data_IF_884074634481
#
_entry.id   IF_884074634481
#
_cell.length_a   1.000
_cell.length_b   1.000
_cell.length_c   1.000
_cell.angle_alpha   90.00
_cell.angle_beta   90.00
_cell.angle_gamma   90.00
#
_symmetry.space_group_name_H-M   'P 1'
#
loop_
_entity.id
_entity.type
_entity.pdbx_description
1 polymer ?
#
# COMPACT_ATOMS: atom_id res chain seq x y z
N UNK A 1 -17.14 2.21 14.17
CA UNK A 1 -16.63 3.86 13.69
C UNK A 1 -15.19 3.61 14.15
N UNK A 2 -14.25 3.57 13.18
CA UNK A 2 -12.71 3.46 13.65
C UNK A 2 -12.32 4.67 13.80
N UNK A 3 -11.74 4.83 15.27
CA UNK A 3 -10.89 6.16 15.87
C UNK A 3 -12.10 6.96 16.55
N UNK A 4 -13.29 6.81 16.78
CA UNK A 4 -13.94 7.02 17.70
C UNK A 4 -14.78 5.97 19.18
N UNK A 5 -14.37 6.68 19.92
CA UNK A 5 -15.11 6.38 21.24
C UNK A 5 -16.53 7.34 21.38
N UNK A 6 -17.43 6.82 22.03
CA UNK A 6 -18.68 6.91 22.78
C UNK A 6 -18.08 7.78 24.05
N UNK A 7 -17.86 9.16 23.99
CA UNK A 7 -17.38 9.69 25.34
C UNK A 7 -18.89 9.81 26.45
N UNK A 8 -20.04 10.21 25.88
CA UNK A 8 -21.43 10.08 26.40
C UNK A 8 -22.46 9.52 25.53
N UNK A 9 -23.29 8.86 26.30
CA UNK A 9 -24.66 8.38 25.48
C UNK A 9 -25.94 8.40 26.61
N UNK A 10 -27.00 9.18 25.69
CA UNK A 10 -27.90 9.44 26.54
C UNK A 10 -29.20 8.56 25.56
N UNK A 11 -30.39 8.43 25.88
CA UNK A 11 -31.61 7.84 25.30
C UNK A 11 -31.45 8.67 24.02
N UNK A 12 -31.45 9.67 23.60
CA UNK A 12 -31.44 10.27 22.10
C UNK A 12 -30.56 11.04 21.75
N UNK A 13 -29.10 10.76 21.87
CA UNK A 13 -27.78 11.48 21.50
C UNK A 13 -26.43 10.70 21.92
N UNK A 14 -25.63 10.48 21.32
CA UNK A 14 -24.26 9.96 21.44
C UNK A 14 -22.99 10.91 21.45
N UNK A 15 -22.34 11.09 22.27
CA UNK A 15 -21.03 12.22 21.88
C UNK A 15 -20.23 11.09 21.14
N UNK A 16 -19.62 11.56 19.91
CA UNK A 16 -18.66 10.52 19.59
C UNK A 16 -17.35 11.41 20.07
N UNK A 17 -16.03 11.10 20.57
CA UNK A 17 -14.96 11.51 21.12
C UNK A 17 -14.35 10.98 19.83
N UNK A 18 -13.19 11.71 18.95
CA UNK A 18 -11.95 11.15 18.36
C UNK A 18 -10.78 10.78 19.13
N UNK A 19 -10.54 9.28 18.99
CA UNK A 19 -9.40 8.75 19.85
C UNK A 19 -7.85 9.36 19.01
N UNK A 20 -8.25 9.74 17.96
CA UNK A 20 -6.80 10.60 17.16
C UNK A 20 -7.32 11.94 17.19
N UNK A 21 -6.25 12.56 17.59
CA UNK A 21 -5.72 13.63 17.46
C UNK A 21 -5.13 13.95 16.02
N UNK A 22 -5.77 15.02 14.86
CA UNK A 22 -5.35 14.82 13.82
C UNK A 22 -3.73 15.19 13.95
N UNK A 23 -3.48 15.75 14.74
CA UNK A 23 -1.74 16.43 14.71
C UNK A 23 -0.95 15.58 15.83
N UNK A 24 -1.22 14.46 15.91
CA UNK A 24 -0.52 14.08 16.81
C UNK A 24 0.52 12.49 15.90
N UNK A 25 0.07 12.38 14.88
CA UNK A 25 0.71 10.50 13.87
C UNK A 25 0.99 11.56 13.13
N UNK A 26 2.92 11.46 12.76
CA UNK A 26 3.35 12.31 11.58
C UNK A 26 2.61 11.25 10.23
N UNK A 27 2.09 12.20 9.60
CA UNK A 27 1.67 11.32 8.11
C UNK A 27 2.64 10.88 7.39
N UNK A 28 3.89 10.78 7.45
CA UNK A 28 4.84 9.71 6.87
C UNK A 28 5.28 8.50 7.78
N UNK A 29 5.43 8.67 9.08
CA UNK A 29 4.58 7.60 9.50
C UNK A 29 3.40 6.42 9.26
N UNK A 30 2.27 6.80 9.10
CA UNK A 30 1.26 6.43 8.59
C UNK A 30 2.01 5.64 7.22
N UNK A 31 2.65 6.63 6.21
CA UNK A 31 2.47 6.35 4.74
C UNK A 31 3.55 4.71 4.98
N UNK A 32 4.94 5.24 5.92
CA UNK A 32 5.90 3.98 6.13
C UNK A 32 5.31 2.80 6.81
N UNK A 33 4.42 3.29 7.54
CA UNK A 33 3.78 1.74 7.94
C UNK A 33 2.88 0.84 7.05
N UNK A 34 2.00 1.71 5.83
CA UNK A 34 1.03 1.47 4.72
C UNK A 34 2.91 0.16 4.13
N UNK A 35 3.80 0.75 3.63
CA UNK A 35 4.64 0.13 3.05
C UNK A 35 5.24 -0.52 3.44
N UNK A 36 5.67 -1.08 4.51
CA UNK A 36 6.07 -2.02 5.34
C UNK A 36 5.06 -2.90 5.01
N UNK A 37 3.89 -3.28 5.75
CA UNK A 37 2.86 -4.00 5.61
C UNK A 37 3.04 -4.63 4.11
N UNK A 38 2.74 -3.73 3.22
CA UNK A 38 2.91 -4.17 1.51
C UNK A 38 3.84 -4.76 1.63
N UNK A 39 4.98 -4.52 1.68
CA UNK A 39 6.32 -5.37 1.46
C UNK A 39 6.59 -6.29 2.30
N UNK A 40 6.15 -6.04 3.08
CA UNK A 40 6.24 -7.54 3.56
C UNK A 40 5.23 -8.61 3.48
N UNK A 41 3.81 -8.42 2.69
CA UNK A 41 3.15 -9.04 2.58
C UNK A 41 3.37 -9.71 1.17
N UNK A 42 3.61 -8.71 0.09
CA UNK A 42 4.66 -9.10 -1.49
C UNK A 42 5.85 -9.82 -1.28
N UNK A 43 6.61 -9.92 -0.44
CA UNK A 43 7.74 -11.07 0.27
C UNK A 43 7.08 -12.44 0.51
N UNK A 44 5.88 -12.22 1.67
CA UNK A 44 5.80 -13.18 1.84
C UNK A 44 5.04 -14.48 0.87
N UNK A 45 4.27 -13.50 -0.12
CA UNK A 45 3.78 -14.26 -1.23
C UNK A 45 4.53 -14.92 -2.40
N UNK A 46 5.63 -14.48 -2.36
CA UNK A 46 7.10 -14.92 -3.38
C UNK A 46 7.46 -16.12 -3.16
N UNK A 47 7.50 -16.03 -1.29
CA UNK A 47 8.26 -17.21 -0.94
C UNK A 47 6.99 -18.32 -1.00
N UNK A 48 6.09 -18.02 -0.98
CA UNK A 48 5.12 -19.17 -0.97
C UNK A 48 4.24 -19.70 -1.96
N UNK A 49 4.69 -18.79 -2.76
CA UNK A 49 4.58 -19.50 -4.62
C UNK A 49 6.38 -19.97 -5.12
N UNK A 50 7.02 -19.74 -4.38
CA UNK A 50 8.35 -20.32 -4.74
C UNK A 50 8.22 -22.17 -3.47
N UNK A 51 7.12 -22.40 -3.12
CA UNK A 51 7.61 -23.64 -2.59
C UNK A 51 7.43 -23.63 -0.73
N UNK A 52 6.78 -22.29 -0.36
CA UNK A 52 6.92 -21.34 1.02
C UNK A 52 5.88 -21.86 1.51
N UNK A 53 5.79 -22.24 3.33
CA UNK A 53 4.32 -22.28 3.99
C UNK A 53 3.51 -21.56 3.91
N UNK A 54 2.11 -21.49 3.45
CA UNK A 54 1.20 -20.97 3.33
C UNK A 54 0.78 -20.28 4.33
N UNK A 55 0.85 -20.57 5.76
CA UNK A 55 0.82 -19.98 7.17
C UNK A 55 1.24 -18.74 6.70
N UNK A 56 2.22 -18.13 6.64
CA UNK A 56 2.48 -17.00 5.92
C UNK A 56 2.13 -15.73 5.82
N UNK A 57 1.52 -16.09 4.77
CA UNK A 57 0.34 -15.36 4.21
C UNK A 57 -1.59 -15.54 4.53
N UNK A 58 -1.36 -16.12 5.70
CA UNK A 58 -3.08 -16.23 6.29
C UNK A 58 -3.22 -14.97 6.97
N UNK A 59 -2.57 -14.41 7.25
CA UNK A 59 -3.16 -12.91 7.64
C UNK A 59 -3.32 -12.29 6.74
N UNK A 60 -3.21 -12.13 5.89
CA UNK A 60 -3.19 -10.69 4.35
C UNK A 60 -4.51 -10.27 4.58
N UNK A 61 -5.95 -10.39 4.60
CA UNK A 61 -6.75 -9.94 5.42
C UNK A 61 -6.65 -8.70 6.59
N UNK A 62 -6.02 -9.53 7.55
CA UNK A 62 -5.62 -8.58 8.39
C UNK A 62 -4.95 -7.36 8.62
N UNK A 63 -3.76 -7.42 7.28
CA UNK A 63 -2.67 -6.42 6.77
C UNK A 63 -3.71 -5.54 5.96
N UNK A 64 -4.01 -6.09 4.98
CA UNK A 64 -5.21 -5.38 3.87
C UNK A 64 -5.78 -4.45 5.20
N UNK A 65 -6.86 -4.60 5.81
CA UNK A 65 -7.72 -3.97 6.51
C UNK A 65 -6.80 -2.82 7.90
N UNK A 66 -5.87 -2.95 7.74
CA UNK A 66 -4.47 -2.01 8.42
C UNK A 66 -4.63 -0.90 8.06
N UNK A 67 -4.29 -1.37 6.68
CA UNK A 67 -3.39 -0.32 5.46
C UNK A 67 -4.82 0.66 4.81
N UNK A 68 -6.30 -0.18 5.04
CA UNK A 68 -7.09 0.48 4.43
C UNK A 68 -7.40 1.43 5.90
N UNK A 69 -6.93 1.29 7.45
CA UNK A 69 -7.53 1.90 8.26
C UNK A 69 -6.13 3.15 8.22
N UNK A 70 -5.25 2.84 7.72
CA UNK A 70 -4.04 3.97 7.59
C UNK A 70 -4.21 4.76 6.54
N UNK A 71 -4.89 4.61 5.25
CA UNK A 71 -5.51 5.69 4.15
C UNK A 71 -6.41 6.16 5.04
N UNK A 72 -7.35 5.89 5.38
CA UNK A 72 -8.71 6.73 6.01
C UNK A 72 -7.77 7.53 6.93
N UNK A 73 -7.07 7.16 7.94
CA UNK A 73 -6.26 8.01 9.06
C UNK A 73 -5.55 9.28 8.25
N UNK A 74 -4.92 9.26 6.87
CA UNK A 74 -3.91 10.59 6.39
C UNK A 74 -5.13 11.19 5.67
N UNK A 75 -6.02 10.52 4.93
CA UNK A 75 -7.25 11.13 4.04
C UNK A 75 -8.20 12.59 4.84
N UNK A 76 -8.08 11.73 6.26
CA UNK A 76 -8.92 12.61 7.60
C UNK A 76 -8.27 13.52 7.81
N UNK A 77 -6.51 13.38 8.61
CA UNK A 77 -5.45 14.56 8.58
C UNK A 77 -5.77 15.31 7.74
N UNK A 78 -5.27 15.22 6.03
CA UNK A 78 -5.20 15.68 5.28
C UNK A 78 -6.26 16.79 4.90
N UNK A 79 -7.87 16.48 5.13
CA UNK A 79 -8.95 17.20 4.77
C UNK A 79 -8.91 18.07 5.86
N UNK A 80 -8.24 17.40 7.56
CA UNK A 80 -8.63 18.80 8.44
C UNK A 80 -7.07 19.69 8.11
N UNK A 81 -6.12 19.82 7.34
CA UNK A 81 -5.45 20.60 6.69
C UNK A 81 -5.95 21.28 6.10
N UNK A 82 -6.57 20.98 5.00
CA UNK A 82 -7.17 21.74 4.33
C UNK A 82 -8.00 23.16 5.02
N UNK A 83 -8.83 22.69 6.14
CA UNK A 83 -9.62 23.43 6.78
C UNK A 83 -8.71 24.61 7.45
N UNK A 84 -8.11 23.72 8.38
CA UNK A 84 -7.71 24.16 9.22
C UNK A 84 -6.04 24.81 9.61
N UNK A 85 -5.65 26.07 9.38
CA UNK A 85 -3.88 26.39 9.03
C UNK A 85 -3.09 25.86 10.55
N UNK A 86 -4.18 25.68 11.97
CA UNK A 86 -3.56 25.28 13.03
C UNK A 86 -2.45 23.85 12.76
N UNK A 87 -4.12 22.80 12.11
CA UNK A 87 -3.49 21.61 11.84
C UNK A 87 -2.21 21.47 10.99
N UNK A 88 -2.04 22.49 9.70
CA UNK A 88 -0.80 22.11 8.40
C UNK A 88 0.03 23.00 9.50
N UNK A 89 0.27 23.56 10.36
CA UNK A 89 1.63 24.09 11.40
C UNK A 89 2.21 22.88 12.14
N UNK A 90 0.76 21.90 12.82
CA UNK A 90 1.51 21.13 13.79
C UNK A 90 1.78 19.48 13.01
N UNK A 91 1.21 19.51 11.84
CA UNK A 91 1.64 18.31 11.17
C UNK A 91 3.00 18.96 10.41
N UNK A 92 3.70 19.92 10.33
CA UNK A 92 4.85 20.65 9.49
C UNK A 92 5.18 20.22 8.65
N UNK A 93 3.89 20.55 7.37
CA UNK A 93 3.55 20.13 6.20
C UNK A 93 2.28 21.01 5.83
N UNK A 94 2.90 21.30 4.81
CA UNK A 94 2.21 22.69 3.40
C UNK A 94 0.73 21.37 2.73
N UNK A 95 -0.03 21.81 2.57
CA UNK A 95 -0.91 21.38 1.76
C UNK A 95 -1.01 20.79 0.52
N UNK A 96 0.11 21.04 -0.16
CA UNK A 96 0.56 20.53 -1.30
C UNK A 96 1.13 19.37 -1.07
N UNK A 97 1.67 18.93 0.06
CA UNK A 97 2.62 18.09 0.73
C UNK A 97 1.31 17.18 1.23
N UNK A 98 0.55 17.55 2.00
CA UNK A 98 -1.23 16.89 2.52
C UNK A 98 -1.77 16.20 1.29
N UNK A 99 -1.63 16.89 0.23
CA UNK A 99 -2.34 16.27 -1.13
C UNK A 99 -1.72 15.05 -1.45
N UNK A 100 -0.29 15.52 -1.39
CA UNK A 100 0.94 14.61 -2.18
C UNK A 100 1.00 13.24 -1.56
N UNK A 101 0.86 13.35 -0.22
CA UNK A 101 1.16 12.10 0.43
C UNK A 101 -0.72 11.27 0.90
N UNK A 102 -1.61 12.18 0.58
CA UNK A 102 -2.68 11.30 0.59
C UNK A 102 -2.95 10.82 -1.11
N UNK A 103 -2.47 11.22 -1.93
CA UNK A 103 -2.29 10.76 -3.31
C UNK A 103 -1.40 9.30 -2.89
N UNK A 104 -0.09 9.51 -2.64
CA UNK A 104 0.32 8.15 -2.51
C UNK A 104 -0.35 6.99 -1.58
N UNK A 105 -1.23 7.57 -0.27
CA UNK A 105 -1.45 6.50 0.44
C UNK A 105 -2.56 5.42 -0.50
N UNK A 106 -3.08 6.16 -1.25
CA UNK A 106 -4.40 5.86 -2.18
C UNK A 106 -3.34 4.59 -3.26
N UNK A 107 -2.61 5.05 -3.53
CA UNK A 107 -1.42 4.06 -4.53
C UNK A 107 -1.13 2.91 -3.50
N UNK A 108 -0.49 3.04 -2.52
CA UNK A 108 -0.32 1.88 -1.51
C UNK A 108 -1.39 0.99 -1.07
N UNK A 109 -2.32 1.47 -0.89
CA UNK A 109 -4.03 0.91 -0.92
C UNK A 109 -3.97 -0.02 -1.91
N UNK A 110 -4.00 0.73 -2.92
CA UNK A 110 -4.46 -0.19 -4.37
C UNK A 110 -3.88 -1.37 -4.52
N UNK A 111 -2.44 -1.00 -4.38
CA UNK A 111 -1.04 -2.12 -4.49
C UNK A 111 -1.26 -3.32 -2.85
N UNK A 112 -1.64 -2.88 -1.98
CA UNK A 112 -1.84 -3.74 -0.90
C UNK A 112 -3.85 -4.63 -1.61
N UNK A 113 -4.65 -3.75 -1.75
CA UNK A 113 -5.32 -4.43 -2.73
C UNK A 113 -5.11 -5.59 -3.44
N UNK A 114 -4.42 -5.80 -4.79
CA UNK A 114 -3.38 -6.53 -5.38
C UNK A 114 -3.11 -7.67 -4.58
N UNK A 115 -2.11 -6.40 -3.57
CA UNK A 115 -1.67 -8.52 -2.82
C UNK A 115 -2.41 -8.97 -2.71
N UNK A 116 -2.98 -8.82 -1.64
CA UNK A 116 -4.33 -9.27 -0.67
C UNK A 116 -5.39 -10.55 -1.35
N UNK A 117 -5.42 -10.01 -2.64
CA UNK A 117 -5.84 -10.50 -3.66
C UNK A 117 -5.39 -11.98 -4.24
N UNK A 118 -4.15 -11.35 -4.58
CA UNK A 118 -2.73 -12.82 -5.11
C UNK A 118 -2.61 -13.72 -3.65
N UNK A 119 -2.45 -12.89 -2.35
CA UNK A 119 -2.45 -14.23 -1.48
C UNK A 119 -3.67 -14.93 -1.75
N UNK A 120 -4.96 -14.22 -1.56
CA UNK A 120 -6.21 -15.35 -2.03
C UNK A 120 -6.24 -16.26 -2.77
N UNK A 121 -5.85 -16.08 -3.84
CA UNK A 121 -5.72 -17.04 -5.29
C UNK A 121 -5.13 -17.94 -4.59
N UNK A 122 -3.81 -17.34 -4.24
CA UNK A 122 -2.37 -18.66 -4.26
C UNK A 122 -3.42 -19.80 -3.06
N UNK A 123 -3.99 -19.02 -1.88
CA UNK A 123 -4.44 -20.01 -0.78
C UNK A 123 -5.30 -20.97 -1.77
N UNK A 124 -5.95 -20.50 -2.50
CA UNK A 124 -7.67 -20.81 -2.50
C UNK A 124 -7.81 -22.23 -4.12
N UNK A 125 -6.09 -22.21 -4.42
CA UNK A 125 -6.00 -22.51 -5.67
C UNK A 125 -5.42 -24.08 -5.26
N UNK A 126 -5.98 -25.40 -6.17
CA UNK A 126 -5.58 -26.38 -5.75
C UNK A 126 -5.29 -27.20 -7.12
N UNK A 127 -4.08 -27.51 -7.33
CA UNK A 127 -2.81 -27.78 -6.48
C UNK A 127 -1.94 -26.41 -6.81
N UNK A 128 -1.65 -26.03 -5.66
CA UNK A 128 -1.07 -24.87 -5.04
C UNK A 128 -0.24 -24.65 -6.72
N UNK A 129 0.03 -22.86 -6.91
CA UNK A 129 1.04 -22.94 -8.21
C UNK A 129 2.38 -22.96 -7.66
N UNK A 130 3.33 -23.17 -8.08
CA UNK A 130 4.49 -23.26 -8.01
C UNK A 130 5.41 -22.66 -8.79
N UNK A 131 5.97 -21.68 -8.78
CA UNK A 131 6.87 -20.42 -9.28
C UNK A 131 7.92 -20.32 -9.23
N UNK A 132 9.42 -20.53 -10.05
CA UNK A 132 10.71 -20.08 -9.40
C UNK A 132 10.48 -18.92 -9.13
N UNK A 133 11.19 -18.46 -8.30
CA UNK A 133 11.67 -17.04 -8.10
C UNK A 133 12.67 -16.37 -8.36
N UNK A 134 13.46 -17.13 -9.57
CA UNK A 134 14.71 -16.84 -9.99
C UNK A 134 13.67 -16.41 -11.74
N UNK A 135 12.76 -16.70 -11.85
CA UNK A 135 12.01 -16.46 -13.14
C UNK A 135 11.15 -16.05 -13.17
N UNK A 136 10.50 -14.95 -14.58
CA UNK A 136 9.32 -14.17 -14.29
C UNK A 136 7.82 -14.89 -13.98
N UNK A 137 7.18 -14.29 -13.14
CA UNK A 137 6.95 -13.22 -13.17
C UNK A 137 7.99 -12.75 -11.71
N UNK A 138 8.23 -13.81 -10.84
CA UNK A 138 8.48 -13.34 -9.45
C UNK A 138 9.77 -12.68 -9.30
N UNK A 139 11.22 -13.03 -10.08
CA UNK A 139 12.03 -12.19 -10.32
C UNK A 139 11.79 -10.59 -10.20
N UNK A 140 10.58 -9.73 -10.94
CA UNK A 140 10.34 -8.46 -11.32
C UNK A 140 9.64 -8.00 -9.78
N UNK A 141 9.31 -8.71 -8.86
CA UNK A 141 8.73 -8.49 -8.22
C UNK A 141 9.52 -7.56 -6.57
N UNK A 142 11.15 -7.91 -6.70
CA UNK A 142 11.70 -7.84 -5.57
C UNK A 142 12.59 -5.99 -5.63
N UNK A 143 12.73 -6.06 -7.69
CA UNK A 143 13.22 -4.70 -7.77
C UNK A 143 11.61 -3.95 -8.25
N UNK A 144 10.51 -4.31 -7.99
CA UNK A 144 9.16 -3.22 -8.06
C UNK A 144 9.44 -2.35 -6.34
N UNK A 145 9.65 -3.81 -5.78
CA UNK A 145 9.34 -3.42 -4.37
C UNK A 145 10.79 -2.22 -4.05
N UNK A 146 11.77 -2.52 -4.50
CA UNK A 146 12.84 -1.37 -4.15
C UNK A 146 12.81 -0.19 -4.46
N UNK A 147 12.21 -0.45 -5.92
CA UNK A 147 12.27 1.06 -6.85
C UNK A 147 10.96 1.64 -5.97
N UNK A 148 10.22 1.51 -5.02
CA UNK A 148 9.01 1.72 -4.77
C UNK A 148 9.45 2.82 -3.35
N UNK A 149 10.58 1.61 -2.58
CA UNK A 149 11.58 1.97 -1.53
C UNK A 149 11.93 3.27 -1.53
N UNK A 150 12.69 3.50 -2.64
CA UNK A 150 13.31 4.37 -3.29
C UNK A 150 12.51 5.35 -3.44
N UNK A 151 11.22 5.23 -4.07
CA UNK A 151 10.09 6.61 -4.02
C UNK A 151 10.39 6.91 -2.42
N UNK A 152 9.89 6.06 -1.30
CA UNK A 152 9.05 6.27 -0.31
C UNK A 152 10.55 7.21 0.44
N UNK A 153 11.14 7.17 0.18
CA UNK A 153 12.64 7.58 0.80
C UNK A 153 12.48 8.88 0.11
N UNK A 154 12.90 8.86 -0.88
CA UNK A 154 13.06 10.12 -1.53
C UNK A 154 12.06 11.18 -2.37
N UNK A 155 10.72 11.07 -1.57
CA UNK A 155 9.46 11.88 -1.64
C UNK A 155 10.14 12.90 -0.17
N UNK A 156 10.49 12.02 0.82
CA UNK A 156 10.92 12.80 2.00
C UNK A 156 12.23 13.63 1.66
N UNK A 157 13.05 13.06 1.21
CA UNK A 157 14.55 14.30 0.72
C UNK A 157 14.47 14.84 -0.23
N UNK A 158 13.38 14.74 -1.34
CA UNK A 158 12.86 15.29 -2.24
C UNK A 158 14.01 15.73 -3.35
N UNK A 159 14.69 14.59 -3.54
CA UNK A 159 15.93 13.97 -4.32
C UNK A 159 15.02 13.73 -5.97
N UNK A 160 15.14 15.09 -6.76
CA UNK A 160 14.36 14.58 -8.58
C UNK A 160 14.79 13.82 -9.17
N UNK A 161 16.46 13.46 -8.85
CA UNK A 161 16.92 12.82 -9.30
C UNK A 161 16.74 11.02 -9.22
N UNK A 162 16.88 10.76 -7.75
CA UNK A 162 16.46 9.55 -7.61
C UNK A 162 15.23 9.05 -7.17
N UNK A 163 14.14 10.06 -7.69
CA UNK A 163 13.06 10.37 -7.70
C UNK A 163 12.50 9.29 -9.34
N UNK A 164 13.44 10.09 -10.42
CA UNK A 164 12.89 9.45 -11.56
C UNK A 164 14.05 8.69 -12.03
N UNK A 165 14.66 7.95 -11.14
CA UNK A 165 16.05 6.87 -11.37
C UNK A 165 14.82 5.86 -11.26
N UNK A 166 13.85 6.21 -9.78
CA UNK A 166 13.12 5.29 -9.36
C UNK A 166 11.83 4.86 -10.46
N UNK A 167 11.25 5.93 -11.12
CA UNK A 167 10.34 5.96 -11.84
C UNK A 167 10.65 5.06 -12.89
N UNK A 168 11.92 5.18 -13.77
CA UNK A 168 12.23 4.61 -14.70
C UNK A 168 12.61 3.28 -14.31
N UNK A 169 12.84 2.93 -13.10
CA UNK A 169 13.09 1.45 -12.84
C UNK A 169 11.76 0.60 -12.80
N UNK A 170 10.92 1.29 -12.14
CA UNK A 170 9.28 0.83 -11.66
C UNK A 170 8.42 0.40 -13.67
N UNK A 171 8.76 1.61 -14.30
CA UNK A 171 8.62 1.42 -15.75
C UNK A 171 8.80 0.12 -16.37
N UNK A 172 10.92 0.04 -16.44
CA UNK A 172 11.22 -1.07 -16.95
C UNK A 172 10.64 -2.65 -16.43
N UNK A 173 10.32 -2.23 -15.19
CA UNK A 173 10.18 -3.83 -14.39
C UNK A 173 8.69 -4.24 -14.75
N UNK A 174 7.51 -3.22 -15.01
CA UNK A 174 6.06 -3.07 -15.65
C UNK A 174 6.17 -3.54 -17.09
N UNK A 175 7.34 -3.23 -17.79
CA UNK A 175 7.09 -3.33 -19.21
C UNK A 175 7.53 -4.76 -19.43
N UNK A 176 8.69 -5.28 -18.34
CA UNK A 176 8.91 -6.85 -18.99
C UNK A 176 8.12 -7.71 -18.00
N UNK A 177 6.89 -7.38 -17.11
CA UNK A 177 6.43 -8.37 -16.72
C UNK A 177 4.75 -8.17 -17.92
N UNK A 178 4.73 -7.31 -18.74
CA UNK A 178 3.31 -6.89 -19.83
C UNK A 178 4.00 -8.18 -20.91
N UNK A 179 5.62 -7.59 -21.26
CA UNK A 179 6.18 -8.75 -22.41
C UNK A 179 5.61 -10.32 -22.50
N UNK A 180 6.08 -10.59 -20.87
CA UNK A 180 5.69 -12.22 -21.38
C UNK A 180 4.27 -12.34 -20.44
N UNK A 181 3.41 -11.70 -20.08
CA UNK A 181 1.93 -11.82 -20.37
C UNK A 181 1.65 -11.85 -21.06
N UNK A 182 2.05 -11.32 -22.43
CA UNK A 182 1.55 -11.45 -23.70
C UNK A 182 1.78 -12.63 -24.34
N UNK A 183 3.53 -13.22 -24.09
CA UNK A 183 3.50 -14.25 -24.79
C UNK A 183 3.41 -15.85 -24.01
N UNK A 184 2.58 -15.69 -22.98
CA UNK A 184 2.43 -16.80 -22.56
C UNK A 184 0.43 -17.30 -22.33
N UNK A 185 -0.27 -16.39 -23.29
CA UNK A 185 -1.76 -16.48 -23.11
C UNK A 185 -1.78 -17.63 -21.61
N UNK A 186 -1.13 -17.23 -20.24
CA UNK A 186 -1.61 -18.20 -19.76
C UNK A 186 -2.65 -17.36 -18.05
N UNK A 187 -2.54 -16.35 -18.42
CA UNK A 187 -2.95 -15.59 -17.38
C UNK A 187 -4.22 -14.50 -18.01
N UNK A 188 -5.40 -14.77 -18.56
CA UNK A 188 -6.90 -15.08 -18.48
C UNK A 188 -7.52 -14.55 -17.77
N UNK A 189 -7.11 -15.12 -16.40
CA UNK A 189 -8.12 -14.89 -15.52
C UNK A 189 -7.49 -13.47 -14.52
N UNK A 190 -6.19 -13.20 -14.90
CA UNK A 190 -5.25 -12.13 -14.09
C UNK A 190 -5.34 -10.50 -14.51
N UNK A 191 -5.75 -10.53 -16.19
CA UNK A 191 -6.05 -9.22 -17.09
C UNK A 191 -6.54 -7.96 -15.89
N UNK A 192 -7.49 -9.10 -15.01
CA UNK A 192 -8.28 -7.72 -14.29
C UNK A 192 -7.64 -7.17 -13.51
N UNK A 193 -6.19 -7.38 -12.85
CA UNK A 193 -5.53 -7.02 -11.43
C UNK A 193 -4.20 -6.06 -12.12
N UNK A 194 -3.62 -5.60 -13.26
CA UNK A 194 -3.10 -4.56 -13.81
C UNK A 194 -3.67 -3.29 -14.38
N UNK A 195 -3.72 -2.23 -13.48
CA UNK A 195 -4.66 -1.59 -14.19
C UNK A 195 -3.97 -0.26 -14.93
N UNK A 196 -4.53 -0.24 -15.97
CA UNK A 196 -3.69 1.25 -17.42
C UNK A 196 -3.25 2.35 -16.27
N UNK A 197 -1.68 1.91 -16.09
CA UNK A 197 -1.22 3.67 -15.04
C UNK A 197 -0.81 4.53 -16.42
#
# INVERSE_FOLDING_TARGET
>A
TRGFEIGEQSDSSARLVSLLNAGELPLQASLNRMYLLLSSLVRDIVDVLGGGDEEMIADHEEREREVDGLQYLIERQVGSMLDSPHIVKSLALNRKQGVEHANLARSLERMMDHANQLAKMTLETDPRPHLDPEELPLVALPIWMESIKSLMINLRIRDSHEIEVARNSLKDAQLDLVSILKVQNFFEPWWGIVPAL
#
